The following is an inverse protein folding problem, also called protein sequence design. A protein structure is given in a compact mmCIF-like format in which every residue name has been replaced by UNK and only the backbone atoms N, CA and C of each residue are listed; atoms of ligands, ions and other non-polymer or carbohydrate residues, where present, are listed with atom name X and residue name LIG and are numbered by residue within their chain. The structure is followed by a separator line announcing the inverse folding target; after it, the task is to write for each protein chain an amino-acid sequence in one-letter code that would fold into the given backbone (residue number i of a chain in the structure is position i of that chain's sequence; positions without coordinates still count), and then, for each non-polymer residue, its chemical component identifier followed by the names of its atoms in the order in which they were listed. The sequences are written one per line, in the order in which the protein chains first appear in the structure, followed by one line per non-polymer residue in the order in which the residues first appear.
data_IF_368602542154
#
_entry.id   IF_368602542154
#
_cell.length_a   1.000
_cell.length_b   1.000
_cell.length_c   1.000
_cell.angle_alpha   90.00
_cell.angle_beta   90.00
_cell.angle_gamma   90.00
#
_symmetry.space_group_name_H-M   'P 1'
#
loop_
_entity.id
_entity.type
_entity.pdbx_description
1 polymer ?
#
# COMPACT_ATOMS: atom_id res chain seq x y z
N UNK A 1 1.32 -25.29 -8.66
CA UNK A 1 1.55 -24.46 -7.94
C UNK A 1 2.27 -23.54 -8.48
N UNK A 2 1.86 -22.06 -8.82
CA UNK A 2 2.42 -21.28 -9.95
C UNK A 2 2.78 -20.65 -8.99
N UNK A 3 4.48 -20.45 -8.75
CA UNK A 3 5.33 -19.84 -7.40
C UNK A 3 5.41 -18.29 -8.87
N UNK A 4 5.08 -17.13 -8.07
CA UNK A 4 5.47 -16.26 -8.16
C UNK A 4 6.23 -15.32 -7.74
N UNK A 5 7.69 -14.84 -8.58
CA UNK A 5 8.52 -13.99 -7.70
C UNK A 5 8.49 -12.53 -8.25
N UNK A 6 8.23 -11.83 -7.04
CA UNK A 6 7.89 -10.73 -7.47
C UNK A 6 9.10 -9.74 -6.52
N UNK A 7 9.02 -8.31 -7.39
CA UNK A 7 10.26 -7.41 -6.21
C UNK A 7 9.51 -6.70 -5.44
N UNK A 8 9.71 -6.76 -4.00
CA UNK A 8 8.84 -5.89 -3.31
C UNK A 8 9.67 -4.38 -2.82
N UNK A 9 9.46 -3.42 -3.42
CA UNK A 9 9.81 -2.09 -2.82
C UNK A 9 9.43 -1.84 -1.18
N UNK A 10 10.04 -1.63 -0.29
CA UNK A 10 9.42 -0.67 0.65
C UNK A 10 10.41 0.36 1.04
N UNK A 11 9.24 1.42 0.42
CA UNK A 11 9.77 2.90 0.59
C UNK A 11 10.10 3.25 1.50
N UNK A 12 10.07 2.69 2.96
CA UNK A 12 10.39 3.44 4.05
C UNK A 12 11.67 3.75 4.53
N UNK A 13 12.53 2.12 3.34
CA UNK A 13 14.01 1.80 3.85
C UNK A 13 14.65 2.16 1.90
N UNK A 14 13.82 2.49 1.42
CA UNK A 14 13.94 2.33 -0.18
C UNK A 14 14.74 0.85 -0.68
N UNK A 15 14.53 -0.41 0.01
CA UNK A 15 15.15 -1.61 0.00
C UNK A 15 14.05 -2.22 -0.80
N UNK A 16 14.80 -2.76 -2.42
CA UNK A 16 14.36 -3.65 -3.14
C UNK A 16 14.33 -5.14 -2.78
N UNK A 17 13.24 -6.02 -2.41
CA UNK A 17 13.76 -7.62 -2.18
C UNK A 17 12.58 -8.46 -3.09
N UNK A 18 13.38 -9.00 -3.87
CA UNK A 18 12.75 -10.23 -4.40
C UNK A 18 12.18 -11.17 -3.20
N UNK A 19 10.78 -11.42 -3.11
CA UNK A 19 10.48 -12.47 -2.71
C UNK A 19 9.46 -13.73 -3.53
N UNK A 20 9.60 -14.82 -2.99
CA UNK A 20 8.74 -16.15 -3.75
C UNK A 20 7.89 -16.11 -3.28
N UNK A 21 6.53 -15.64 -4.16
CA UNK A 21 5.47 -15.35 -3.51
C UNK A 21 4.28 -16.64 -4.10
N UNK A 22 2.84 -17.03 -3.59
CA UNK A 22 1.92 -18.13 -4.51
C UNK A 22 0.87 -16.95 -4.97
N UNK A 23 0.45 -17.32 -6.05
CA UNK A 23 -0.86 -16.20 -6.43
C UNK A 23 -2.26 -16.76 -5.30
N UNK A 24 -2.01 -18.32 -5.10
CA UNK A 24 -3.16 -18.26 -3.74
C UNK A 24 -3.22 -17.41 -2.54
N UNK A 25 -1.51 -16.73 -2.59
CA UNK A 25 -2.30 -16.23 -1.38
C UNK A 25 -2.69 -14.98 -1.55
N UNK A 26 -3.37 -14.46 -0.13
CA UNK A 26 -3.70 -12.77 0.14
C UNK A 26 -3.03 -11.79 0.30
N UNK A 27 -3.25 -10.98 -0.16
CA UNK A 27 -2.32 -9.25 0.06
C UNK A 27 -1.86 -9.81 1.37
N UNK A 28 -2.59 -10.01 2.68
CA UNK A 28 -2.42 -9.40 3.84
C UNK A 28 -1.42 -10.82 4.24
N UNK A 29 -1.24 -11.92 3.83
CA UNK A 29 -0.61 -12.99 3.92
C UNK A 29 1.01 -12.46 3.63
N UNK A 30 0.77 -11.92 2.37
CA UNK A 30 1.81 -11.93 1.89
C UNK A 30 2.73 -10.19 2.34
N UNK A 31 1.91 -9.24 2.90
CA UNK A 31 2.43 -8.19 4.14
C UNK A 31 2.98 -8.88 5.22
N UNK A 32 2.22 -9.63 5.78
CA UNK A 32 2.83 -10.83 6.85
C UNK A 32 3.98 -11.31 6.85
N UNK A 33 4.45 -11.87 5.31
CA UNK A 33 5.47 -12.77 4.95
C UNK A 33 6.72 -11.59 4.83
N UNK A 34 6.22 -10.43 4.15
CA UNK A 34 7.07 -9.13 3.84
C UNK A 34 7.99 -9.00 5.31
N UNK A 35 6.85 -8.75 5.98
CA UNK A 35 7.13 -8.01 8.06
C UNK A 35 7.87 -9.25 8.15
N UNK A 36 7.86 -10.52 7.86
CA UNK A 36 8.44 -11.86 8.67
C UNK A 36 10.35 -11.51 8.62
N UNK A 37 10.21 -11.36 6.80
CA UNK A 37 11.43 -11.33 6.10
C UNK A 37 12.35 -10.18 6.44
N UNK A 38 11.65 -8.95 6.95
CA UNK A 38 12.11 -7.51 7.52
C UNK A 38 12.27 -6.58 8.49
N UNK A 39 11.26 -8.17 9.69
CA UNK A 39 11.34 -7.59 10.64
C UNK A 39 10.64 -6.17 10.85
N UNK A 40 10.52 -5.75 12.00
CA UNK A 40 9.81 -4.89 12.26
C UNK A 40 9.84 -3.26 11.82
N UNK A 41 10.59 -3.38 10.67
CA UNK A 41 11.35 -2.55 9.95
C UNK A 41 10.36 -2.18 8.39
N UNK A 42 9.27 -3.01 8.24
CA UNK A 42 8.86 -3.12 7.18
C UNK A 42 7.84 -2.34 7.35
N UNK A 43 7.28 -1.64 8.85
CA UNK A 43 6.07 -1.55 9.34
C UNK A 43 4.51 -1.62 9.69
N UNK A 44 3.88 -1.07 10.71
CA UNK A 44 2.97 -1.52 10.98
C UNK A 44 1.16 -2.15 10.25
N UNK A 45 0.02 -2.36 10.61
CA UNK A 45 -0.75 -2.46 10.24
C UNK A 45 -1.31 -1.09 9.31
N UNK A 46 -0.54 0.08 9.02
CA UNK A 46 -0.88 0.99 8.49
C UNK A 46 0.07 0.82 6.96
N UNK A 47 0.80 -0.49 6.53
CA UNK A 47 1.24 -0.40 5.33
C UNK A 47 -0.19 -1.36 4.59
N UNK A 48 0.02 -0.68 3.22
CA UNK A 48 -0.28 -2.25 2.36
C UNK A 48 0.46 -1.62 1.10
N UNK A 49 0.21 -2.82 0.57
CA UNK A 49 1.17 -3.48 -0.78
C UNK A 49 0.19 -1.76 -2.25
N UNK A 50 1.12 -1.19 -2.56
CA UNK A 50 0.82 -0.63 -3.92
C UNK A 50 1.58 -0.90 -5.45
N UNK A 51 0.76 -1.35 -6.33
CA UNK A 51 1.28 -1.62 -7.46
C UNK A 51 1.21 -0.50 -8.21
N UNK A 52 2.62 -0.65 -8.35
CA UNK A 52 2.90 1.10 -9.20
C UNK A 52 3.21 0.88 -11.07
N UNK A 53 2.48 -0.12 -11.19
CA UNK A 53 2.72 -0.44 -12.82
C UNK A 53 1.30 -0.60 -13.10
N UNK A 54 0.18 -0.78 -12.14
CA UNK A 54 -1.22 -0.18 -12.36
C UNK A 54 -1.88 0.72 -11.40
N UNK A 55 -1.12 1.04 -10.58
CA UNK A 55 -0.90 2.78 -10.15
C UNK A 55 -2.11 2.04 -8.89
N UNK A 56 -2.30 1.28 -8.43
CA UNK A 56 -3.38 0.62 -7.61
C UNK A 56 -2.80 0.21 -6.27
N UNK A 57 -3.87 0.85 -5.20
CA UNK A 57 -3.31 -0.62 -4.41
C UNK A 57 -4.19 -1.82 -3.89
N UNK A 58 -3.54 -2.81 -3.59
CA UNK A 58 -3.33 -4.15 -3.37
C UNK A 58 -4.83 -4.61 -1.84
N UNK A 59 -5.73 -4.87 -1.88
CA UNK A 59 -6.44 -5.20 -1.29
C UNK A 59 -6.00 -6.21 -0.46
N UNK A 60 -6.06 -6.03 0.63
CA UNK A 60 -5.41 -6.66 2.03
C UNK A 60 -6.45 -8.42 1.67
N UNK A 61 -7.65 -8.29 1.53
CA UNK A 61 -8.32 -9.67 1.43
C UNK A 61 -8.82 -10.15 -0.08
N UNK A 62 -8.11 -9.61 -1.03
CA UNK A 62 -7.88 -10.17 -2.06
C UNK A 62 -6.40 -11.25 -2.13
N UNK A 63 -6.43 -12.30 -3.12
CA UNK A 63 -5.55 -12.89 -3.66
C UNK A 63 -4.78 -11.64 -4.59
N UNK A 64 -3.46 -12.93 -4.76
CA UNK A 64 -2.50 -12.33 -5.73
C UNK A 64 -3.11 -12.47 -6.99
N UNK A 65 -3.44 -13.79 -7.60
CA UNK A 65 -4.26 -14.19 -8.81
C UNK A 65 -4.88 -13.88 -9.27
N UNK A 66 -6.26 -12.56 -8.07
CA UNK A 66 -6.93 -12.02 -8.94
C UNK A 66 -6.51 -10.72 -9.28
N UNK A 67 -5.43 -10.70 -9.49
CA UNK A 67 -4.48 -9.33 -9.68
C UNK A 67 -3.69 -9.36 -10.87
N UNK A 68 -3.20 -10.59 -11.64
CA UNK A 68 -2.70 -11.07 -12.51
C UNK A 68 -1.42 -10.73 -12.43
N UNK A 69 -0.71 -10.62 -11.55
CA UNK A 69 0.82 -10.36 -11.18
C UNK A 69 1.76 -11.48 -11.55
N UNK A 70 2.51 -10.50 -12.42
CA UNK A 70 3.21 -11.59 -13.14
C UNK A 70 4.85 -11.72 -12.45
N UNK A 71 5.55 -13.05 -12.76
CA UNK A 71 7.00 -12.64 -12.14
C UNK A 71 7.94 -12.13 -12.69
N UNK A 72 8.83 -11.04 -11.83
CA UNK A 72 9.11 -10.00 -12.42
C UNK A 72 8.49 -8.41 -11.81
N UNK A 73 7.15 -8.81 -11.60
CA UNK A 73 6.26 -7.33 -10.94
C UNK A 73 6.79 -6.54 -9.77
N UNK A 74 7.16 -5.51 -10.03
CA UNK A 74 7.39 -4.58 -8.75
C UNK A 74 5.73 -3.79 -8.08
N UNK A 75 6.43 -4.45 -6.98
CA UNK A 75 5.35 -4.04 -5.70
C UNK A 75 5.53 -2.99 -4.53
N UNK A 76 5.39 -2.00 -4.32
CA UNK A 76 5.69 -0.99 -3.61
C UNK A 76 4.91 -1.53 -1.71
N UNK A 77 5.62 -1.52 -0.78
CA UNK A 77 5.07 -1.81 0.88
C UNK A 77 5.50 -0.02 1.21
N UNK A 78 4.28 0.46 1.53
CA UNK A 78 4.10 1.97 1.63
C UNK A 78 2.70 2.01 2.80
N UNK A 79 3.05 2.86 3.63
CA UNK A 79 1.97 3.33 4.64
C UNK A 79 1.14 3.96 3.48
N UNK A 80 -0.28 3.39 3.80
CA UNK A 80 -1.50 4.10 3.14
C UNK A 80 -2.19 5.52 3.65
N UNK A 81 -1.44 6.06 5.14
CA UNK A 81 -2.14 7.11 5.53
C UNK A 81 -0.72 7.97 5.06
N UNK A 82 -1.00 9.40 4.79
CA UNK A 82 0.02 10.43 4.06
C UNK A 82 -0.77 11.65 4.62
N UNK A 83 0.33 12.35 4.82
CA UNK A 83 -0.30 13.55 5.43
C UNK A 83 -0.26 14.46 3.81
N UNK A 84 -1.78 14.81 3.96
CA UNK A 84 -1.75 16.15 2.74
C UNK A 84 -2.22 17.20 3.60
N UNK A 85 -1.89 18.29 2.68
CA UNK A 85 -1.41 19.67 2.75
C UNK A 85 -3.03 20.07 2.22
N UNK A 86 -4.02 20.70 2.67
CA UNK A 86 -5.33 21.05 2.50
C UNK A 86 -5.44 22.80 2.70
N UNK A 87 -5.38 23.27 1.00
CA UNK A 87 -5.69 24.85 1.38
C UNK A 87 -7.58 25.11 1.23
N UNK A 88 -8.03 25.65 2.67
CA UNK A 88 -9.43 25.31 3.03
C UNK A 88 -9.53 26.70 1.81
N UNK A 89 -11.25 27.22 2.04
CA UNK A 89 -11.83 28.16 1.76
C UNK A 89 -11.44 29.55 2.21
N UNK A 90 -11.02 29.67 3.23
CA UNK A 90 -10.94 30.54 4.20
C UNK A 90 -8.97 30.91 4.11
N UNK A 91 -8.53 30.58 3.01
CA UNK A 91 -7.11 30.43 2.61
C UNK A 91 -6.04 29.78 3.63
N UNK A 92 -6.87 29.23 4.69
CA UNK A 92 -5.78 28.46 5.48
C UNK A 92 -5.55 27.24 5.10
N UNK A 93 -3.67 26.99 5.25
CA UNK A 93 -3.57 25.68 4.80
C UNK A 93 -3.20 24.51 6.33
N UNK A 94 -4.55 23.42 6.24
CA UNK A 94 -4.30 22.66 7.15
C UNK A 94 -3.37 21.44 7.08
N UNK A 95 -2.99 21.01 7.78
CA UNK A 95 -2.63 19.28 7.71
C UNK A 95 -3.36 18.17 8.11
N UNK A 96 -3.57 17.38 6.79
CA UNK A 96 -4.66 16.35 7.45
C UNK A 96 -3.99 15.08 6.98
N UNK A 97 -3.53 14.04 8.46
CA UNK A 97 -3.41 12.47 7.67
C UNK A 97 -4.31 11.72 7.15
N UNK A 98 -4.25 10.89 5.82
CA UNK A 98 -5.25 11.03 4.82
C UNK A 98 -4.78 9.74 3.97
N UNK A 99 -6.22 8.28 4.12
CA UNK A 99 -5.36 7.53 3.55
C UNK A 99 -5.74 7.24 1.83
N UNK A 100 -4.67 7.54 1.40
CA UNK A 100 -4.81 7.43 -0.23
C UNK A 100 -5.45 6.13 -0.78
N UNK A 101 -5.53 5.04 0.01
CA UNK A 101 -6.44 3.86 -0.58
C UNK A 101 -8.14 4.31 -0.87
N UNK A 102 -8.64 5.14 -0.16
CA UNK A 102 -9.67 5.81 -0.17
C UNK A 102 -9.98 6.85 -1.48
N UNK A 103 -11.28 6.20 -2.11
CA UNK A 103 -11.62 7.15 -3.12
C UNK A 103 -11.37 8.77 -3.06
N UNK A 104 -11.23 10.22 -3.61
CA UNK A 104 -11.03 11.15 -3.56
C UNK A 104 -12.42 12.10 -2.76
N UNK A 105 -13.44 11.44 -2.66
CA UNK A 105 -15.08 11.68 -1.91
C UNK A 105 -14.77 11.85 -0.62
N UNK A 106 -14.49 10.27 -0.01
CA UNK A 106 -14.27 9.70 1.21
C UNK A 106 -13.15 10.58 1.60
N UNK A 107 -12.26 11.13 1.17
CA UNK A 107 -11.04 11.64 1.49
C UNK A 107 -11.75 12.84 1.82
N UNK A 108 -12.76 14.11 1.08
CA UNK A 108 -13.13 15.25 1.38
C UNK A 108 -13.77 15.20 1.99
N UNK A 109 -14.75 13.79 2.28
CA UNK A 109 -16.02 14.09 3.42
C UNK A 109 -15.29 14.05 4.79
N UNK A 110 -14.34 13.39 4.84
CA UNK A 110 -13.66 12.78 6.25
C UNK A 110 -12.66 14.50 6.55
N UNK A 111 -12.53 15.35 5.76
CA UNK A 111 -11.86 16.83 5.66
C UNK A 111 -12.89 17.57 6.16
N UNK A 112 -14.05 17.33 5.63
CA UNK A 112 -15.61 18.34 5.59
C UNK A 112 -15.61 18.06 7.03
N UNK A 113 -15.71 16.70 7.61
CA UNK A 113 -16.15 16.27 9.48
C UNK A 113 -14.98 16.60 10.24
N UNK A 114 -13.85 17.40 9.33
CA UNK A 114 -13.18 17.97 10.28
C UNK A 114 -12.78 19.01 10.83
N UNK A 115 -13.61 20.01 9.53
CA UNK A 115 -13.73 21.69 9.86
C UNK A 115 -14.75 21.91 11.05
#
# INVERSE_FOLDING_TARGET
MSQLSVKVVIVDMSITKTLSLVGSMTVQEVCRDIREKNGEVAGGIDHSLFWPDNKKWLALGRTLDFYDIKTGDTLEFKKKHRILKVKMMDETIKTFLIDESLPVKTIVEYVGQKL
#
